data_IF_296775356516
#
_entry.id   IF_296775356516
#
_cell.length_a   1.000
_cell.length_b   1.000
_cell.length_c   1.000
_cell.angle_alpha   90.00
_cell.angle_beta   90.00
_cell.angle_gamma   90.00
#
_symmetry.space_group_name_H-M   'P 1'
#
loop_
_entity.id
_entity.type
_entity.pdbx_description
1 polymer ?
#
# COMPACT_ATOMS: atom_id res chain seq x y z
N UNK A 1 -20.41 61.78 -19.42
CA UNK A 1 -18.50 62.17 -18.62
C UNK A 1 -19.09 61.62 -16.78
N UNK A 2 -18.97 60.08 -16.46
CA UNK A 2 -18.78 59.73 -15.31
C UNK A 2 -18.19 58.54 -15.01
N UNK A 3 -17.12 58.97 -14.57
CA UNK A 3 -15.76 58.02 -14.12
C UNK A 3 -16.04 56.97 -13.44
N UNK A 4 -16.02 55.90 -13.29
CA UNK A 4 -15.58 54.29 -12.42
C UNK A 4 -14.77 54.33 -12.15
N UNK A 5 -14.22 54.54 -11.07
CA UNK A 5 -12.74 54.03 -11.06
C UNK A 5 -12.84 52.75 -9.74
N UNK A 6 -12.54 51.91 -10.37
CA UNK A 6 -12.25 50.64 -9.32
C UNK A 6 -11.27 50.23 -9.05
N UNK A 7 -11.39 50.62 -7.60
CA UNK A 7 -10.53 50.79 -6.52
C UNK A 7 -10.03 48.96 -6.18
N UNK A 8 -9.36 48.25 -6.95
CA UNK A 8 -8.93 46.86 -6.84
C UNK A 8 -7.93 47.08 -5.43
N UNK A 9 -8.64 46.66 -4.21
CA UNK A 9 -7.63 46.30 -3.00
C UNK A 9 -7.28 45.57 -3.35
N UNK A 10 -5.89 45.25 -3.12
CA UNK A 10 -4.83 43.95 -3.15
C UNK A 10 -5.24 43.10 -1.88
N UNK A 11 -5.35 41.56 -2.96
CA UNK A 11 -6.07 40.45 -2.15
C UNK A 11 -4.75 40.18 -0.73
N UNK A 12 -4.91 40.53 0.28
CA UNK A 12 -3.79 40.34 1.10
C UNK A 12 -3.39 38.74 1.25
N UNK A 13 -1.68 38.19 0.50
CA UNK A 13 -0.72 37.36 0.74
C UNK A 13 -1.20 36.88 2.22
N UNK A 14 -2.38 35.93 2.13
CA UNK A 14 -3.21 35.38 3.51
C UNK A 14 -2.42 34.07 4.39
N UNK A 15 -1.86 34.82 5.77
CA UNK A 15 -1.96 33.20 6.88
C UNK A 15 -2.07 32.19 5.93
N UNK A 16 -1.41 31.27 6.35
CA UNK A 16 -1.47 29.52 5.98
C UNK A 16 -2.92 29.23 6.59
N UNK A 17 -4.14 29.20 6.06
CA UNK A 17 -5.47 28.93 6.95
C UNK A 17 -5.22 27.65 7.42
N UNK A 18 -5.23 27.32 8.64
CA UNK A 18 -5.30 26.39 9.88
C UNK A 18 -5.83 25.13 8.85
N UNK A 19 -6.90 25.37 8.40
CA UNK A 19 -7.60 24.78 7.52
C UNK A 19 -6.91 23.47 6.51
N UNK A 20 -6.03 24.44 5.75
CA UNK A 20 -5.15 23.79 4.84
C UNK A 20 -3.77 23.04 5.36
N UNK A 21 -3.84 23.74 6.54
CA UNK A 21 -2.60 22.33 7.42
C UNK A 21 -3.08 21.46 7.70
N UNK A 22 -4.55 21.61 8.14
CA UNK A 22 -5.36 19.97 8.27
C UNK A 22 -5.47 19.26 7.43
N UNK A 23 -6.14 19.42 6.06
CA UNK A 23 -6.12 19.63 4.89
C UNK A 23 -5.07 18.91 4.20
N UNK A 24 -3.62 19.01 5.01
CA UNK A 24 -2.62 17.97 4.11
C UNK A 24 -1.15 17.29 5.30
N UNK A 25 -1.99 17.74 6.71
CA UNK A 25 -1.10 16.90 7.74
C UNK A 25 -1.85 16.11 9.03
N UNK A 26 -3.11 16.62 9.03
CA UNK A 26 -3.65 16.44 10.24
C UNK A 26 -3.83 15.04 10.15
N UNK A 27 -3.95 13.71 9.52
CA UNK A 27 -3.65 12.83 9.68
C UNK A 27 -2.15 12.35 10.50
N UNK A 28 -1.33 13.11 10.31
CA UNK A 28 0.04 12.81 10.50
C UNK A 28 -0.21 13.73 12.33
N UNK A 29 -0.98 14.46 12.43
CA UNK A 29 -0.75 15.08 13.94
C UNK A 29 -1.81 14.23 14.61
N UNK A 30 -3.13 13.27 13.77
CA UNK A 30 -3.49 12.35 14.59
C UNK A 30 -2.54 10.95 15.35
N UNK A 31 -1.28 10.50 14.12
CA UNK A 31 -0.74 9.82 14.23
C UNK A 31 0.67 10.30 15.52
N UNK A 32 0.39 11.45 15.19
CA UNK A 32 1.52 11.69 16.60
C UNK A 32 0.95 11.69 18.00
N UNK A 33 -0.53 12.08 18.10
CA UNK A 33 -1.16 12.22 19.03
C UNK A 33 -1.16 10.76 19.59
N UNK A 34 -1.43 10.07 19.03
CA UNK A 34 -1.59 8.25 18.81
C UNK A 34 -0.47 7.63 19.26
N UNK A 35 0.64 8.25 18.65
CA UNK A 35 1.73 7.64 19.38
C UNK A 35 2.30 8.00 20.36
N UNK A 36 2.37 9.28 20.70
CA UNK A 36 2.30 9.94 22.05
C UNK A 36 1.67 9.48 23.08
N UNK A 37 0.30 9.06 23.30
CA UNK A 37 -0.56 8.52 23.77
C UNK A 37 0.04 6.94 24.16
N UNK A 38 0.75 6.47 23.04
CA UNK A 38 0.78 4.79 23.19
C UNK A 38 1.90 4.68 23.98
N UNK A 39 3.10 6.12 23.68
CA UNK A 39 4.27 5.87 24.23
C UNK A 39 4.34 6.08 25.98
N UNK A 40 3.19 6.80 26.10
CA UNK A 40 3.07 7.41 27.69
C UNK A 40 2.06 5.70 28.68
N UNK A 41 1.16 5.88 27.33
CA UNK A 41 -0.06 4.70 28.28
C UNK A 41 0.44 2.66 28.03
N UNK A 42 1.49 2.28 26.88
CA UNK A 42 1.84 1.17 26.65
C UNK A 42 3.11 1.04 27.29
N UNK A 43 3.41 0.01 28.16
CA UNK A 43 4.30 -0.45 28.65
C UNK A 43 5.46 -0.99 27.66
N UNK A 44 6.65 -0.52 27.83
CA UNK A 44 7.68 -0.78 26.64
C UNK A 44 7.60 -0.51 25.57
N UNK A 45 6.57 0.45 24.97
CA UNK A 45 5.95 0.93 23.83
C UNK A 45 7.25 1.76 22.61
N UNK A 46 7.89 2.61 23.94
CA UNK A 46 8.97 3.80 23.73
C UNK A 46 10.46 3.02 23.32
N UNK A 47 10.76 1.81 23.22
CA UNK A 47 11.75 0.67 23.55
C UNK A 47 12.94 0.85 22.06
N UNK A 48 13.37 0.89 21.89
CA UNK A 48 14.60 0.66 20.41
C UNK A 48 14.50 -0.59 20.15
N UNK A 49 13.97 -1.67 21.16
CA UNK A 49 13.82 -2.97 20.50
C UNK A 49 12.27 -2.97 19.24
N UNK A 50 11.73 -2.74 20.61
CA UNK A 50 10.30 -2.03 20.18
C UNK A 50 9.88 -1.74 18.67
N UNK A 51 10.56 -0.35 18.86
CA UNK A 51 10.52 0.90 17.61
C UNK A 51 11.12 -0.39 16.36
N UNK A 52 12.33 -0.70 16.35
CA UNK A 52 12.96 -1.58 15.58
C UNK A 52 11.82 -3.02 15.16
N UNK A 53 11.02 -3.08 15.94
CA UNK A 53 10.05 -4.35 15.87
C UNK A 53 8.64 -3.64 14.41
N UNK A 54 8.14 -2.71 15.37
CA UNK A 54 7.48 -1.88 14.94
C UNK A 54 7.57 -1.68 13.35
N UNK A 55 8.56 -0.79 13.44
CA UNK A 55 9.27 -0.49 11.93
C UNK A 55 9.11 -1.70 10.56
N UNK A 56 9.98 -2.69 11.00
CA UNK A 56 9.90 -4.18 10.29
C UNK A 56 8.68 -4.82 10.16
N UNK A 57 7.84 -4.72 11.31
CA UNK A 57 5.86 -5.13 10.89
C UNK A 57 5.56 -4.25 9.78
N UNK A 58 5.75 -2.64 9.86
CA UNK A 58 5.16 -1.93 8.96
C UNK A 58 5.71 -1.68 7.46
N UNK A 59 6.55 -2.56 7.20
CA UNK A 59 7.52 -1.91 6.25
C UNK A 59 7.33 -2.86 4.89
N UNK A 60 6.22 -3.81 5.37
CA UNK A 60 5.70 -4.92 4.06
C UNK A 60 3.83 -4.32 3.97
N UNK A 61 3.52 -3.92 4.73
CA UNK A 61 2.36 -2.89 4.41
C UNK A 61 2.93 -1.63 3.89
N UNK A 62 3.88 -1.13 4.20
CA UNK A 62 4.04 0.54 3.60
C UNK A 62 4.52 0.11 1.64
N UNK A 63 5.27 -1.48 1.61
CA UNK A 63 5.58 -1.36 0.12
C UNK A 63 4.43 -1.79 -0.47
N UNK A 64 3.41 -2.46 0.21
CA UNK A 64 2.38 -2.88 -1.33
C UNK A 64 1.24 -1.89 -0.90
N UNK A 65 1.23 -0.87 0.05
CA UNK A 65 0.43 0.30 0.09
C UNK A 65 1.01 1.14 -1.18
N UNK A 66 2.21 1.45 -1.25
CA UNK A 66 2.93 2.14 -2.72
C UNK A 66 2.12 1.77 -4.10
N UNK A 67 1.57 0.42 -4.17
CA UNK A 67 0.82 0.02 -5.47
C UNK A 67 -0.29 0.28 -5.61
N UNK A 68 -0.90 -0.21 -4.01
CA UNK A 68 -2.45 0.89 -3.63
C UNK A 68 -3.02 1.75 -4.07
N UNK A 69 -1.84 2.61 -3.49
CA UNK A 69 -2.09 4.06 -3.79
C UNK A 69 -2.57 4.32 -5.49
N UNK A 70 -1.84 4.16 -6.11
CA UNK A 70 -1.73 4.23 -7.33
C UNK A 70 -3.36 3.35 -8.04
N UNK A 71 -3.63 2.24 -7.34
CA UNK A 71 -4.62 1.68 -8.07
C UNK A 71 -6.02 2.25 -7.31
N UNK A 72 -5.96 2.81 -5.94
CA UNK A 72 -7.27 3.81 -5.71
C UNK A 72 -7.25 4.53 -5.97
N UNK A 73 -6.12 5.67 -5.96
CA UNK A 73 -6.10 7.10 -7.23
C UNK A 73 -6.48 6.71 -8.16
N UNK A 74 -6.62 5.75 -9.06
CA UNK A 74 -7.20 5.66 -10.44
C UNK A 74 -8.56 5.64 -10.25
N UNK A 75 -9.36 4.95 -9.21
CA UNK A 75 -10.77 4.74 -9.00
C UNK A 75 -10.98 3.24 -8.77
N UNK A 76 -9.65 2.40 -8.75
CA UNK A 76 -9.39 0.77 -9.08
C UNK A 76 -9.26 0.04 -7.83
N UNK A 77 -9.27 -1.15 -7.26
CA UNK A 77 -8.61 -2.02 -6.26
C UNK A 77 -7.94 -3.53 -6.77
N UNK A 78 -6.94 -2.93 -5.78
CA UNK A 78 -6.24 -4.76 -6.13
C UNK A 78 -6.28 -5.11 -4.95
N UNK A 79 -7.16 -6.66 -5.06
CA UNK A 79 -7.38 -7.68 -3.94
C UNK A 79 -6.99 -8.94 -4.19
N UNK A 80 -5.67 -8.70 -5.42
CA UNK A 80 -4.52 -9.68 -5.07
C UNK A 80 -3.79 -10.10 -4.79
N UNK A 81 -3.57 -9.12 -4.36
CA UNK A 81 -2.13 -8.39 -3.61
C UNK A 81 -1.31 -9.20 -2.88
N UNK A 82 -2.51 -9.47 -1.42
CA UNK A 82 -2.00 -10.57 -0.31
C UNK A 82 -1.92 -12.19 -1.16
N UNK A 83 -2.49 -12.35 -2.17
CA UNK A 83 -2.43 -13.72 -3.00
C UNK A 83 -1.06 -13.69 -3.65
N UNK A 84 -0.46 -12.94 -4.32
CA UNK A 84 0.75 -12.34 -5.31
C UNK A 84 2.29 -12.75 -4.18
N UNK A 85 1.66 -12.35 -2.89
CA UNK A 85 2.68 -11.86 -1.88
C UNK A 85 3.20 -13.79 -1.42
N UNK A 86 1.95 -14.31 -1.35
CA UNK A 86 2.39 -15.38 -0.55
C UNK A 86 2.97 -16.34 -1.92
N UNK A 87 2.61 -16.12 -3.24
CA UNK A 87 2.64 -17.12 -4.32
C UNK A 87 4.52 -16.92 -4.93
N UNK A 88 4.43 -15.70 -4.81
CA UNK A 88 6.27 -14.94 -5.11
C UNK A 88 6.85 -15.68 -3.86
N UNK A 89 6.29 -15.74 -2.69
CA UNK A 89 7.38 -16.30 -1.94
C UNK A 89 7.24 -17.57 -2.11
N UNK A 90 6.59 -18.28 -2.33
CA UNK A 90 6.81 -19.89 -2.51
C UNK A 90 7.33 -19.84 -3.59
N UNK A 91 6.92 -19.72 -4.98
CA UNK A 91 7.47 -19.37 -6.30
C UNK A 91 8.85 -19.52 -5.68
N UNK A 92 9.54 -18.08 -5.34
CA UNK A 92 11.08 -18.04 -4.95
C UNK A 92 11.77 -19.64 -4.35
N UNK A 93 10.94 -19.62 -3.06
CA UNK A 93 11.74 -20.78 -2.63
C UNK A 93 11.56 -21.72 -3.24
N UNK A 94 10.42 -22.46 -4.07
CA UNK A 94 10.34 -23.95 -4.68
C UNK A 94 11.92 -23.50 -6.11
N UNK A 95 11.84 -22.47 -6.49
CA UNK A 95 12.95 -22.08 -7.97
C UNK A 95 14.04 -22.23 -6.86
N UNK A 96 14.82 -21.86 -5.81
CA UNK A 96 16.22 -21.63 -5.48
C UNK A 96 16.81 -22.70 -5.00
N UNK A 97 15.48 -23.66 -4.25
CA UNK A 97 15.61 -24.84 -4.22
C UNK A 97 15.82 -25.94 -5.19
N UNK A 98 15.32 -25.76 -6.07
CA UNK A 98 15.79 -26.26 -7.31
C UNK A 98 16.93 -26.31 -8.69
N UNK A 99 17.02 -24.92 -8.19
CA UNK A 99 18.28 -24.24 -9.38
C UNK A 99 19.34 -23.87 -8.63
N UNK A 100 19.41 -23.81 -7.09
CA UNK A 100 20.30 -23.42 -6.28
C UNK A 100 20.93 -22.21 -6.60
N UNK A 101 20.51 -21.30 -7.10
CA UNK A 101 20.29 -19.91 -7.47
C UNK A 101 19.19 -18.93 -7.05
N UNK A 102 19.70 -17.82 -6.08
CA UNK A 102 19.01 -16.68 -5.15
C UNK A 102 18.41 -15.67 -6.65
N UNK A 103 19.58 -15.26 -7.78
CA UNK A 103 18.63 -14.51 -8.65
C UNK A 103 17.99 -15.08 -9.29
N UNK A 104 17.79 -16.47 -10.25
CA UNK A 104 17.00 -16.98 -10.64
C UNK A 104 15.40 -17.09 -10.34
N UNK A 105 15.59 -17.33 -8.28
CA UNK A 105 14.33 -17.69 -7.99
C UNK A 105 13.86 -16.57 -7.29
N UNK A 106 14.20 -15.05 -7.19
CA UNK A 106 13.65 -13.88 -6.96
C UNK A 106 13.44 -13.55 -7.71
N UNK A 107 14.04 -13.45 -9.32
CA UNK A 107 13.45 -13.01 -10.74
C UNK A 107 12.15 -13.94 -11.08
N UNK A 108 12.05 -15.24 -10.77
CA UNK A 108 11.00 -15.77 -10.79
C UNK A 108 9.86 -15.34 -10.07
N UNK A 109 9.81 -15.13 -8.90
CA UNK A 109 9.08 -14.35 -7.89
C UNK A 109 8.25 -13.22 -8.70
N UNK A 110 9.26 -12.25 -8.82
CA UNK A 110 9.05 -11.00 -9.09
C UNK A 110 8.38 -10.88 -10.63
N UNK A 111 8.53 -11.91 -11.51
CA UNK A 111 8.10 -12.58 -12.93
C UNK A 111 6.20 -12.82 -12.65
N UNK A 112 6.50 -13.64 -11.92
CA UNK A 112 4.99 -14.11 -11.28
C UNK A 112 4.36 -12.83 -10.99
N UNK A 113 4.97 -11.48 -10.15
CA UNK A 113 4.17 -10.69 -9.27
C UNK A 113 3.57 -9.39 -11.17
N UNK A 114 4.56 -9.44 -11.51
CA UNK A 114 4.23 -8.57 -13.27
C UNK A 114 3.03 -9.20 -14.11
N UNK A 115 3.06 -10.75 -14.14
CA UNK A 115 2.39 -11.54 -14.81
C UNK A 115 1.26 -11.38 -14.24
N UNK A 116 0.45 -11.37 -12.98
CA UNK A 116 -0.82 -11.06 -12.31
C UNK A 116 -1.24 -9.88 -12.45
N UNK A 117 -0.16 -8.80 -12.68
CA UNK A 117 -0.73 -7.21 -12.93
C UNK A 117 -0.78 -7.38 -14.02
N UNK A 118 0.09 -8.21 -15.01
CA UNK A 118 -0.53 -7.32 -16.50
C UNK A 118 -1.64 -8.31 -16.77
N UNK A 119 -2.48 -9.36 -16.09
CA UNK A 119 -3.30 -9.46 -16.19
C UNK A 119 -4.42 -9.06 -15.76
N UNK A 120 -4.42 -8.81 -14.30
CA UNK A 120 -5.55 -7.64 -14.03
C UNK A 120 -5.46 -6.31 -14.75
N UNK A 121 -4.14 -5.74 -15.27
CA UNK A 121 -4.43 -4.61 -16.17
C UNK A 121 -5.37 -4.32 -17.22
N UNK A 122 -4.93 -6.07 -17.94
CA UNK A 122 -5.33 -6.01 -19.76
C UNK A 122 -7.30 -5.98 -19.50
N UNK A 123 -6.95 -7.33 -18.10
CA UNK A 123 -8.61 -7.39 -18.61
C UNK A 123 -9.06 -6.31 -17.82
N UNK A 124 -8.83 -5.34 -17.33
CA UNK A 124 -9.45 -3.98 -15.91
C UNK A 124 -9.55 -3.22 -17.32
N UNK A 125 -9.01 -2.92 -18.14
CA UNK A 125 -8.43 -1.38 -18.78
C UNK A 125 -8.92 -1.93 -20.04
N UNK A 126 -8.59 -3.10 -21.04
CA UNK A 126 -9.11 -3.56 -22.44
C UNK A 126 -10.52 -3.72 -22.15
N UNK A 127 -10.48 -4.84 -21.56
CA UNK A 127 -11.65 -5.83 -21.56
C UNK A 127 -13.37 -5.14 -20.89
N UNK A 128 -12.20 -3.65 -20.01
CA UNK A 128 -13.33 -3.11 -19.02
C UNK A 128 -14.03 -3.97 -18.16
N UNK A 129 -13.58 -5.26 -17.45
CA UNK A 129 -14.81 -6.00 -16.66
C UNK A 129 -14.36 -4.98 -15.35
N UNK A 130 -14.85 -5.03 -14.43
CA UNK A 130 -14.76 -4.60 -13.14
C UNK A 130 -13.63 -4.86 -12.20
N UNK A 131 -13.04 -4.03 -11.91
CA UNK A 131 -11.54 -4.11 -10.73
C UNK A 131 -12.09 -4.82 -9.42
N UNK A 132 -12.55 -4.68 -9.10
CA UNK A 132 -12.78 -5.59 -8.05
C UNK A 132 -13.49 -7.19 -8.17
N UNK A 133 -14.37 -7.33 -9.24
CA UNK A 133 -14.18 -8.69 -9.49
C UNK A 133 -12.83 -9.73 -10.18
N UNK A 134 -12.37 -8.75 -10.95
CA UNK A 134 -11.27 -9.13 -11.63
C UNK A 134 -10.34 -9.78 -10.60
N UNK A 135 -9.86 -8.93 -9.72
CA UNK A 135 -8.53 -9.46 -8.37
C UNK A 135 -8.96 -9.89 -7.58
N UNK A 136 -10.37 -9.98 -7.32
CA UNK A 136 -10.59 -11.03 -6.70
C UNK A 136 -10.75 -12.57 -6.61
N UNK A 137 -10.88 -12.50 -8.49
CA UNK A 137 -11.10 -13.62 -9.05
C UNK A 137 -9.25 -13.86 -9.55
N UNK A 138 -8.44 -13.28 -9.80
CA UNK A 138 -7.10 -13.31 -9.83
C UNK A 138 -6.67 -13.74 -8.19
N UNK A 139 -7.30 -13.09 -7.25
CA UNK A 139 -6.53 -13.78 -5.77
C UNK A 139 -7.04 -15.12 -6.01
N UNK A 140 -8.09 -15.54 -6.50
CA UNK A 140 -8.22 -16.98 -5.83
C UNK A 140 -7.42 -17.92 -6.70
N UNK A 141 -6.86 -17.93 -8.16
CA UNK A 141 -6.19 -18.11 -8.60
C UNK A 141 -4.61 -18.33 -8.28
N UNK A 142 -4.23 -17.23 -8.01
CA UNK A 142 -2.63 -17.40 -7.49
C UNK A 142 -2.80 -17.76 -6.17
N UNK A 143 -3.56 -17.45 -5.19
CA UNK A 143 -3.77 -18.39 -4.47
C UNK A 143 -3.51 -19.47 -4.41
N UNK A 144 -4.29 -20.27 -5.70
CA UNK A 144 -4.58 -21.71 -5.81
C UNK A 144 -3.17 -22.53 -6.31
N UNK A 145 -2.59 -21.98 -6.94
CA UNK A 145 -1.40 -21.39 -7.65
C UNK A 145 -0.48 -21.52 -6.92
N UNK A 146 -0.20 -20.75 -5.29
CA UNK A 146 0.92 -21.20 -4.61
C UNK A 146 0.20 -22.70 -3.84
N UNK A 147 -0.89 -23.01 -3.54
CA UNK A 147 -0.87 -24.21 -2.67
C UNK A 147 -1.04 -25.50 -3.72
N UNK A 148 -0.82 -25.24 -5.02
CA UNK A 148 -0.38 -26.61 -6.10
C UNK A 148 1.37 -26.39 -6.03
N UNK A 149 1.55 -25.21 -5.99
CA UNK A 149 2.94 -25.48 -6.26
C UNK A 149 4.01 -25.66 -4.77
N UNK A 150 3.74 -25.74 -3.70
CA UNK A 150 3.76 -26.10 -2.65
C UNK A 150 3.31 -27.15 -1.93
N UNK A 151 2.39 -27.57 -2.85
CA UNK A 151 1.77 -29.05 -2.07
C UNK A 151 0.84 -28.61 -0.81
N UNK A 152 0.59 -27.07 -0.69
CA UNK A 152 -0.47 -26.88 0.45
C UNK A 152 0.86 -27.22 1.76
N UNK A 153 1.95 -26.81 1.82
CA UNK A 153 2.94 -26.79 3.15
C UNK A 153 4.03 -25.81 2.75
N UNK A 154 4.20 -25.31 3.83
CA UNK A 154 5.85 -24.58 3.90
C UNK A 154 6.66 -24.98 3.18
N UNK A 155 7.57 -24.11 2.20
CA UNK A 155 8.53 -24.50 1.67
C UNK A 155 9.74 -23.78 2.12
N UNK A 156 10.60 -24.80 2.89
CA UNK A 156 11.86 -24.42 3.47
C UNK A 156 12.83 -23.93 2.59
N UNK A 157 13.25 -22.59 2.49
CA UNK A 157 14.52 -22.43 1.98
C UNK A 157 16.00 -22.73 2.82
N UNK A 158 16.68 -23.61 1.60
CA UNK A 158 18.06 -24.02 1.96
C UNK A 158 19.23 -23.70 1.98
N UNK A 159 19.31 -22.49 1.12
CA UNK A 159 20.06 -21.17 0.79
C UNK A 159 20.30 -20.36 1.81
N UNK A 160 20.90 -20.31 2.64
CA UNK A 160 20.92 -19.46 4.11
C UNK A 160 21.31 -17.99 3.03
N UNK A 161 21.82 -17.42 2.21
CA UNK A 161 22.30 -16.25 2.05
C UNK A 161 21.30 -15.64 1.29
N UNK A 162 20.00 -16.26 1.05
CA UNK A 162 18.46 -15.67 0.86
C UNK A 162 18.02 -15.03 2.12
N UNK A 163 18.52 -14.92 3.28
CA UNK A 163 17.92 -14.46 4.54
C UNK A 163 18.35 -12.98 4.88
N UNK A 164 19.57 -12.86 4.53
CA UNK A 164 19.98 -11.44 4.24
C UNK A 164 18.98 -10.48 3.68
N UNK A 165 18.44 -10.56 2.51
CA UNK A 165 17.16 -9.68 2.75
C UNK A 165 16.24 -9.47 3.19
N UNK A 166 16.20 -10.42 4.38
CA UNK A 166 15.12 -9.81 5.77
C UNK A 166 15.75 -9.75 6.68
N UNK A 167 16.97 -10.19 7.16
CA UNK A 167 17.41 -10.17 8.77
C UNK A 167 19.13 -9.08 8.81
N UNK A 168 19.36 -8.65 7.30
CA UNK A 168 20.18 -8.17 7.21
C UNK A 168 20.21 -6.62 7.70
N UNK A 169 21.33 -6.05 8.52
CA UNK A 169 20.93 -4.48 9.35
C UNK A 169 21.81 -4.06 8.90
N UNK A 170 20.99 -2.49 7.95
CA UNK A 170 22.22 -1.72 7.31
C UNK A 170 21.44 -0.42 8.28
N UNK A 171 23.39 0.21 9.21
CA UNK A 171 22.90 1.93 9.71
C UNK A 171 22.09 1.31 10.98
N UNK A 172 22.01 0.25 11.58
CA UNK A 172 21.36 -0.38 12.74
C UNK A 172 19.53 -0.68 12.37
N UNK A 173 19.12 -0.61 11.62
CA UNK A 173 18.00 -0.76 10.96
C UNK A 173 17.82 -1.84 10.07
N UNK A 174 17.06 -2.89 10.11
CA UNK A 174 16.61 -3.97 9.14
C UNK A 174 16.38 -3.43 7.85
N UNK A 175 17.01 -4.43 7.37
CA UNK A 175 17.03 -3.98 5.05
C UNK A 175 15.28 -3.74 5.15
N UNK A 176 14.65 -4.12 5.43
CA UNK A 176 13.33 -4.09 4.96
C UNK A 176 12.84 -2.65 4.89
N UNK A 177 13.10 -1.87 6.21
CA UNK A 177 13.17 -0.62 6.34
C UNK A 177 13.13 0.01 5.60
N UNK A 178 14.38 0.17 5.26
CA UNK A 178 15.37 0.48 3.79
C UNK A 178 14.93 0.91 2.40
N UNK A 179 14.10 -0.56 2.39
CA UNK A 179 13.40 -1.09 0.93
C UNK A 179 12.17 -0.09 0.95
N UNK A 180 11.65 -0.21 1.88
CA UNK A 180 10.10 0.31 2.10
C UNK A 180 10.38 1.97 1.96
N UNK A 181 11.04 2.81 2.62
CA UNK A 181 11.77 3.55 2.39
C UNK A 181 12.04 4.03 1.20
N UNK A 182 12.52 3.43 0.35
CA UNK A 182 13.29 3.81 -1.16
C UNK A 182 12.08 3.54 -1.77
N UNK A 183 11.17 2.76 -1.32
CA UNK A 183 9.74 2.60 -2.09
C UNK A 183 8.46 3.42 -2.08
N UNK A 184 8.83 4.61 -1.00
CA UNK A 184 7.73 5.72 -0.69
C UNK A 184 8.52 6.39 -1.49
N UNK A 185 9.70 6.75 -1.13
CA UNK A 185 10.18 7.59 -2.37
C UNK A 185 10.10 7.87 -3.68
N UNK A 186 10.19 6.47 -4.33
CA UNK A 186 10.20 6.30 -5.98
C UNK A 186 8.78 6.69 -6.35
N UNK A 187 8.08 5.88 -5.33
CA UNK A 187 6.34 5.92 -5.45
C UNK A 187 5.97 7.31 -5.10
N UNK A 188 6.52 8.21 -4.72
CA UNK A 188 6.10 9.62 -4.39
C UNK A 188 6.71 10.38 -5.40
N UNK A 189 7.84 10.12 -5.97
CA UNK A 189 8.15 10.38 -7.16
C UNK A 189 7.47 10.21 -8.13
N UNK A 190 6.66 9.24 -8.48
CA UNK A 190 6.19 8.62 -9.43
C UNK A 190 4.74 9.50 -9.72
N UNK A 191 3.83 9.46 -8.25
CA UNK A 191 3.26 10.28 -8.24
C UNK A 191 2.74 11.59 -8.43
N UNK A 192 4.38 12.43 -7.42
CA UNK A 192 4.22 13.54 -7.95
C UNK A 192 5.10 14.69 -8.78
N UNK A 193 6.15 13.39 -9.36
CA UNK A 193 7.11 14.16 -10.64
C UNK A 193 6.68 13.97 -11.91
N UNK A 194 6.03 13.05 -12.21
CA UNK A 194 5.91 12.39 -13.37
C UNK A 194 4.48 12.47 -14.05
N UNK A 195 4.18 12.90 -15.56
CA UNK A 195 3.18 12.67 -16.10
C UNK A 195 2.18 11.55 -15.84
N UNK A 196 2.91 10.10 -15.75
CA UNK A 196 2.08 8.97 -14.86
C UNK A 196 1.04 9.22 -13.88
N UNK A 197 1.93 10.06 -12.99
CA UNK A 197 1.39 10.01 -11.59
C UNK A 197 -0.10 11.04 -11.90
N UNK A 198 0.22 12.19 -12.79
CA UNK A 198 -1.08 12.89 -13.13
C UNK A 198 -2.17 12.62 -13.74
N UNK A 199 -1.87 11.90 -14.72
CA UNK A 199 -2.45 10.48 -15.55
C UNK A 199 -3.47 9.54 -14.45
N UNK A 200 -2.83 9.52 -13.68
CA UNK A 200 -3.51 8.24 -12.75
C UNK A 200 -4.35 8.88 -11.86
N UNK A 201 -4.13 10.06 -11.61
CA UNK A 201 -5.61 11.04 -10.39
C UNK A 201 -6.38 11.80 -11.67
N UNK A 202 -6.23 11.98 -12.65
CA UNK A 202 -6.97 12.39 -13.62
C UNK A 202 -7.97 10.90 -14.13
N UNK A 203 -7.54 10.07 -14.37
CA UNK A 203 -8.34 9.14 -14.41
C UNK A 203 -8.99 8.62 -13.23
N UNK A 204 -8.84 8.92 -12.05
CA UNK A 204 -9.56 8.39 -11.00
C UNK A 204 -10.63 9.54 -11.08
N UNK A 205 -9.97 11.11 -11.04
CA UNK A 205 -11.07 12.19 -11.35
C UNK A 205 -12.25 11.76 -12.37
N UNK A 206 -12.50 11.55 -13.30
CA UNK A 206 -12.80 11.48 -14.35
C UNK A 206 -11.91 10.69 -15.71
N UNK A 207 -12.96 9.36 -15.61
CA UNK A 207 -11.78 8.58 -16.57
C UNK A 207 -12.36 8.94 -18.31
N UNK A 208 -13.43 9.38 -18.36
CA UNK A 208 -14.09 9.74 -19.49
C UNK A 208 -13.31 10.93 -20.07
N UNK A 209 -13.70 12.02 -19.60
CA UNK A 209 -12.98 12.92 -19.10
C UNK A 209 -11.41 13.14 -19.82
N UNK A 210 -10.47 12.55 -18.93
CA UNK A 210 -8.99 11.61 -18.87
C UNK A 210 -8.78 11.38 -20.45
N UNK A 211 -9.62 10.71 -20.81
CA UNK A 211 -9.91 9.56 -22.35
C UNK A 211 -10.28 11.03 -23.39
N UNK A 212 -10.58 11.96 -23.43
CA UNK A 212 -11.41 12.94 -24.09
C UNK A 212 -10.21 14.11 -24.12
N UNK A 213 -9.32 14.31 -23.29
CA UNK A 213 -8.43 14.90 -23.03
C UNK A 213 -6.88 14.43 -23.24
N UNK A 214 -6.96 13.00 -24.06
CA UNK A 214 -5.66 12.61 -24.68
C UNK A 214 -5.19 11.51 -23.83
N UNK A 215 -5.56 11.37 -22.60
CA UNK A 215 -4.62 10.71 -21.64
C UNK A 215 -4.94 9.09 -21.99
N UNK A 216 -3.65 8.68 -21.83
CA UNK A 216 -3.63 7.00 -22.67
C UNK A 216 -3.53 6.13 -21.47
N UNK A 217 -5.38 6.53 -21.08
CA UNK A 217 -5.90 5.62 -20.14
C UNK A 217 -5.72 4.23 -20.01
N UNK A 218 -5.89 3.24 -21.27
CA UNK A 218 -5.90 1.29 -21.51
C UNK A 218 -4.07 1.58 -21.01
N UNK A 219 -3.07 2.22 -21.10
CA UNK A 219 -1.80 1.92 -20.55
C UNK A 219 -1.62 2.52 -19.37
N UNK A 220 -1.88 3.55 -19.08
CA UNK A 220 -1.82 3.95 -17.11
C UNK A 220 -2.32 2.85 -16.46
N UNK A 221 -3.49 2.38 -17.10
CA UNK A 221 -4.57 1.28 -15.75
C UNK A 221 -3.22 -0.10 -16.00
N UNK A 222 -2.55 -0.59 -17.16
CA UNK A 222 -2.24 -1.82 -17.23
C UNK A 222 -0.45 -1.54 -16.45
N UNK A 223 -0.16 -0.34 -16.36
CA UNK A 223 1.22 -0.01 -15.59
C UNK A 223 1.17 0.05 -14.38
N UNK A 224 -0.19 0.15 -13.82
CA UNK A 224 -0.62 0.55 -12.26
C UNK A 224 -0.91 -0.88 -11.84
N UNK A 225 -1.35 -1.54 -12.02
CA UNK A 225 -1.91 -2.79 -11.69
C UNK A 225 0.19 -3.85 -11.72
N UNK A 226 0.81 -3.52 -13.06
CA UNK A 226 1.67 -4.56 -13.02
C UNK A 226 3.07 -3.89 -11.76
N UNK A 227 3.01 -2.62 -11.55
CA UNK A 227 3.66 -2.25 -10.51
C UNK A 227 2.96 -2.44 -8.96
N UNK A 228 1.84 -2.69 -8.77
CA UNK A 228 0.89 -3.29 -7.75
C UNK A 228 1.14 -4.68 -7.80
N UNK A 229 1.45 -5.38 -8.74
CA UNK A 229 1.85 -6.57 -8.57
C UNK A 229 3.12 -6.88 -8.16
N UNK A 230 4.28 -6.23 -8.65
CA UNK A 230 5.33 -6.09 -8.79
C UNK A 230 6.15 -5.87 -7.05
N UNK A 231 5.41 -4.53 -6.75
CA UNK A 231 5.79 -4.77 -5.62
C UNK A 231 5.39 -5.54 -4.09
N UNK A 232 4.02 -6.46 -4.86
CA UNK A 232 3.46 -7.02 -3.67
C UNK A 232 4.37 -8.36 -3.93
N UNK A 233 4.72 -8.82 -5.15
CA UNK A 233 5.85 -10.10 -4.92
C UNK A 233 7.20 -9.75 -4.47
N UNK A 234 7.71 -8.37 -4.49
CA UNK A 234 9.04 -7.65 -3.77
C UNK A 234 8.51 -7.77 -2.46
N UNK A 235 7.50 -7.91 -1.63
CA UNK A 235 7.02 -7.52 -0.47
C UNK A 235 7.25 -9.26 -0.09
N UNK A 236 6.56 -10.38 -0.33
CA UNK A 236 6.56 -11.62 -0.53
C UNK A 236 8.03 -12.00 -0.59
N UNK A 237 8.90 -11.75 -1.40
CA UNK A 237 10.11 -12.32 -1.09
C UNK A 237 10.66 -11.98 -0.27
N UNK A 238 10.96 -10.77 0.84
CA UNK A 238 11.44 -9.99 1.75
C UNK A 238 10.65 -10.67 2.95
N UNK A 239 9.44 -11.23 3.31
CA UNK A 239 8.83 -12.29 3.99
C UNK A 239 9.34 -13.34 3.99
N UNK A 240 8.95 -14.29 2.71
CA UNK A 240 9.64 -15.70 2.48
C UNK A 240 11.18 -15.90 3.30
N UNK A 241 12.20 -14.57 2.80
CA UNK A 241 13.19 -14.30 3.22
C UNK A 241 13.59 -13.96 4.73
N UNK A 242 12.21 -13.69 5.74
CA UNK A 242 12.40 -13.26 7.03
C UNK A 242 11.68 -15.02 7.69
N UNK A 243 10.58 -15.29 7.09
CA UNK A 243 10.13 -16.94 7.25
C UNK A 243 11.03 -17.83 7.30
N UNK A 244 12.28 -17.69 6.68
CA UNK A 244 13.14 -18.64 6.17
C UNK A 244 12.89 -19.54 5.08
N UNK A 245 11.24 -19.07 4.85
CA UNK A 245 10.17 -20.26 3.77
C UNK A 245 8.90 -19.62 2.97
N UNK A 246 8.89 -19.83 2.13
CA UNK A 246 7.50 -20.03 1.37
C UNK A 246 6.50 -20.66 1.56
N UNK A 247 5.38 -19.50 2.11
CA UNK A 247 4.19 -19.65 2.79
C UNK A 247 3.05 -19.86 2.22
N UNK A 248 2.18 -20.75 1.66
CA UNK A 248 1.21 -20.09 1.00
C UNK A 248 -0.17 -20.02 1.72
N UNK A 249 -0.14 -19.70 2.67
CA UNK A 249 -1.32 -19.48 3.90
C UNK A 249 -0.70 -18.10 4.70
N UNK A 250 0.29 -17.69 3.81
CA UNK A 250 0.46 -15.92 4.16
C UNK A 250 -0.06 -15.56 4.12
N UNK A 251 -0.43 -14.31 4.80
CA UNK A 251 -1.21 -12.63 3.92
C UNK A 251 -2.17 -13.09 3.75
N UNK A 252 -3.17 -14.09 4.11
CA UNK A 252 -4.52 -13.75 4.46
C UNK A 252 -5.47 -12.46 5.04
N UNK A 253 -6.18 -11.79 3.83
CA UNK A 253 -7.17 -10.83 4.62
C UNK A 253 -5.93 -9.18 4.55
N UNK A 254 -4.43 -9.42 4.13
CA UNK A 254 -3.54 -8.60 3.87
C UNK A 254 -3.88 -7.35 2.85
N UNK A 255 -4.74 -7.76 1.95
CA UNK A 255 -5.65 -6.52 1.11
C UNK A 255 -6.66 -5.58 1.37
N UNK A 256 -7.14 -5.93 2.55
CA UNK A 256 -7.87 -5.53 3.62
C UNK A 256 -6.93 -4.08 4.35
N UNK A 257 -6.33 -4.83 5.41
CA UNK A 257 -5.16 -3.84 6.04
C UNK A 257 -4.68 -2.72 5.03
N UNK A 258 -3.84 -3.03 3.81
CA UNK A 258 -3.19 -2.09 3.09
C UNK A 258 -4.32 -1.15 2.24
N UNK A 259 -5.80 -0.85 2.25
CA UNK A 259 -6.70 -0.26 1.96
C UNK A 259 -6.92 0.67 3.01
N UNK A 260 -7.07 -0.40 4.26
CA UNK A 260 -7.37 0.58 5.14
C UNK A 260 -6.68 1.63 5.94
N UNK A 261 -5.37 1.22 5.65
CA UNK A 261 -4.27 2.06 5.65
C UNK A 261 -4.46 3.03 4.37
N UNK A 262 -4.55 3.33 3.06
CA UNK A 262 -4.29 4.51 2.37
C UNK A 262 -5.94 5.53 2.43
N UNK A 263 -7.02 4.43 2.95
CA UNK A 263 -8.48 5.50 3.22
C UNK A 263 -8.16 6.12 4.37
N UNK A 264 -7.92 5.41 5.52
CA UNK A 264 -7.39 5.90 6.99
C UNK A 264 -6.46 7.13 6.58
N UNK A 265 -4.93 6.97 6.16
CA UNK A 265 -4.40 7.80 5.61
C UNK A 265 -5.24 9.41 4.72
N UNK A 266 -6.16 8.94 4.29
CA UNK A 266 -6.77 10.01 3.44
C UNK A 266 -6.78 9.84 1.51
N UNK A 267 -6.47 8.27 1.59
CA UNK A 267 -7.08 8.50 -0.41
C UNK A 267 -8.14 8.11 -0.41
N UNK A 268 -8.67 8.70 -1.71
CA UNK A 268 -9.87 8.57 -1.75
C UNK A 268 -10.48 7.28 -2.00
N UNK A 269 -11.79 6.52 -1.94
CA UNK A 269 -11.76 4.94 -2.64
C UNK A 269 -12.52 5.54 -3.83
N UNK A 270 -12.78 6.43 -4.33
CA UNK A 270 -13.62 7.04 -5.59
C UNK A 270 -12.16 7.60 -6.40
N UNK A 271 -11.31 7.24 -6.33
CA UNK A 271 -10.32 8.29 -7.02
C UNK A 271 -10.37 9.36 -6.87
N UNK A 272 -9.33 9.93 -7.89
CA UNK A 272 -8.71 11.33 -8.22
C UNK A 272 -7.94 12.08 -6.84
N UNK A 273 -8.14 11.24 -6.04
CA UNK A 273 -7.02 11.79 -4.73
C UNK A 273 -5.90 10.76 -4.38
N UNK A 274 -4.98 11.05 -3.94
CA UNK A 274 -3.90 10.43 -3.59
C UNK A 274 -2.82 11.07 -3.06
N UNK A 275 -2.39 10.86 -2.27
CA UNK A 275 -0.83 11.20 -1.66
C UNK A 275 -0.19 10.10 -1.09
N UNK A 276 1.46 10.54 -1.33
CA UNK A 276 2.26 9.24 -0.56
C UNK A 276 2.52 9.50 1.04
N UNK A 277 1.96 10.86 1.31
CA UNK A 277 2.04 11.28 3.12
C UNK A 277 0.84 10.55 3.39
N UNK A 278 -0.43 10.30 2.70
CA UNK A 278 -1.68 9.91 3.34
C UNK A 278 -1.03 8.30 3.48
N UNK A 279 -0.95 7.72 2.72
CA UNK A 279 -0.09 6.21 2.69
C UNK A 279 0.82 6.31 4.30
N UNK A 280 1.77 6.70 4.19
CA UNK A 280 2.48 7.10 5.19
C UNK A 280 2.17 7.04 6.55
N UNK A 281 0.91 8.15 6.59
CA UNK A 281 0.76 8.40 8.06
C UNK A 281 -0.52 6.85 8.41
N UNK A 282 -1.39 6.41 7.42
CA UNK A 282 -2.40 5.50 7.40
C UNK A 282 -1.51 4.04 7.83
N UNK A 283 -0.48 3.96 7.72
CA UNK A 283 0.62 2.68 8.03
C UNK A 283 1.47 2.91 9.11
N UNK A 284 1.85 4.04 9.73
CA UNK A 284 2.17 4.34 10.84
C UNK A 284 0.72 4.52 11.82
N UNK A 285 -0.61 4.69 11.78
CA UNK A 285 -1.65 4.96 12.50
C UNK A 285 -1.76 3.47 12.83
N UNK A 286 -2.46 2.29 11.50
CA UNK A 286 -2.36 1.05 11.90
C UNK A 286 -1.23 0.15 12.78
N UNK A 287 0.02 0.60 12.14
CA UNK A 287 0.82 -0.08 12.63
C UNK A 287 1.13 0.13 13.95
N UNK A 288 0.91 1.20 14.43
CA UNK A 288 1.10 1.45 15.94
C UNK A 288 0.05 0.80 16.80
N UNK A 289 -1.38 1.01 16.52
CA UNK A 289 -2.17 0.07 17.02
C UNK A 289 -2.35 -1.28 17.42
N UNK A 290 -2.06 -1.97 16.17
CA UNK A 290 -1.37 -3.27 16.01
C UNK A 290 -0.15 -3.61 17.22
N UNK A 291 0.71 -2.81 16.79
CA UNK A 291 1.63 -2.57 17.90
C UNK A 291 1.25 -2.63 19.36
N UNK A 292 0.71 -1.37 19.46
CA UNK A 292 0.07 -1.34 20.99
C UNK A 292 -0.84 -2.49 21.29
N UNK A 293 -1.50 -3.01 20.41
CA UNK A 293 -2.30 -4.41 20.82
C UNK A 293 -1.71 -5.60 21.17
N UNK A 294 -0.33 -5.62 20.90
CA UNK A 294 0.13 -6.94 20.80
C UNK A 294 1.16 -6.38 22.13
N UNK A 295 1.76 -5.39 22.50
CA UNK A 295 2.44 -5.35 23.72
C UNK A 295 1.40 -5.47 24.83
N UNK A 296 -0.13 -4.99 24.77
CA UNK A 296 -0.94 -5.45 26.05
C UNK A 296 -1.45 -6.36 25.70
N UNK A 297 -1.12 -7.72 24.84
CA UNK A 297 -1.41 -8.90 24.73
C UNK A 297 -3.02 -9.54 24.50
N UNK A 298 -3.57 -8.58 23.44
CA UNK A 298 -4.54 -8.16 22.66
C UNK A 298 -4.61 -9.97 22.15
N UNK A 299 -5.66 -10.71 22.09
CA UNK A 299 -5.78 -11.87 21.62
C UNK A 299 -5.68 -11.54 19.82
N UNK A 300 -4.90 -12.26 18.82
CA UNK A 300 -5.25 -11.91 17.56
C UNK A 300 -6.30 -11.51 17.00
N UNK A 301 -7.53 -12.66 17.78
CA UNK A 301 -8.87 -13.14 17.19
C UNK A 301 -9.38 -11.62 17.26
N UNK A 302 -9.54 -11.13 18.67
CA UNK A 302 -9.81 -9.50 18.93
C UNK A 302 -9.40 -8.13 18.22
N UNK A 303 -8.19 -8.56 17.51
CA UNK A 303 -7.48 -7.56 16.51
C UNK A 303 -7.87 -7.61 15.46
N UNK A 304 -8.19 -8.62 15.00
CA UNK A 304 -9.91 -8.80 13.44
C UNK A 304 -10.68 -7.89 13.63
N UNK A 305 -11.48 -8.17 14.78
CA UNK A 305 -12.78 -6.83 15.40
C UNK A 305 -12.39 -5.45 15.20
N UNK A 306 -10.81 -5.29 15.93
CA UNK A 306 -10.46 -4.08 15.76
C UNK A 306 -9.82 -3.26 14.44
N UNK A 307 -9.34 -3.79 13.56
CA UNK A 307 -8.91 -3.78 12.63
C UNK A 307 -10.10 -3.76 11.42
N UNK A 308 -11.29 -4.23 11.50
CA UNK A 308 -12.61 -4.00 10.75
C UNK A 308 -13.58 -2.65 11.41
N UNK A 309 -13.34 -2.28 12.54
CA UNK A 309 -13.59 -1.71 12.96
C UNK A 309 -13.60 -0.03 12.48
N UNK A 310 -11.75 -0.35 12.38
CA UNK A 310 -10.84 0.90 11.85
C UNK A 310 -11.12 1.03 10.51
N UNK A 311 -11.43 0.40 9.37
CA UNK A 311 -11.88 0.17 8.40
C UNK A 311 -13.04 0.98 8.05
N UNK A 312 -14.18 0.49 9.01
CA UNK A 312 -15.56 0.73 8.60
C UNK A 312 -15.26 2.40 8.98
N UNK A 313 -14.50 2.85 10.60
CA UNK A 313 -14.81 3.98 10.27
C UNK A 313 -14.35 5.26 9.45
N UNK A 314 -12.97 4.71 8.69
CA UNK A 314 -12.34 5.17 7.98
C UNK A 314 -13.29 5.18 6.59
N UNK A 315 -14.43 4.36 6.13
CA UNK A 315 -14.89 4.60 4.94
C UNK A 315 -16.06 5.43 5.42
N UNK A 316 -16.30 5.68 6.38
CA UNK A 316 -17.80 6.52 7.03
C UNK A 316 -16.62 7.79 7.05
N UNK A 317 -15.81 8.23 7.39
CA UNK A 317 -14.92 9.19 7.58
C UNK A 317 -14.54 9.86 5.82
N UNK A 318 -14.54 8.85 5.26
CA UNK A 318 -14.04 9.42 3.45
C UNK A 318 -15.17 10.10 2.69
N UNK A 319 -16.13 8.67 2.89
CA UNK A 319 -17.25 9.44 2.94
C UNK A 319 -18.27 10.86 3.44
N UNK A 320 -17.93 11.15 4.42
CA UNK A 320 -18.70 12.59 5.20
C UNK A 320 -17.67 13.69 4.48
N UNK A 321 -16.35 13.37 4.56
CA UNK A 321 -15.70 14.27 3.45
C UNK A 321 -15.82 15.05 2.77
N UNK A 322 -16.11 13.62 1.38
CA UNK A 322 -16.47 13.79 0.06
C UNK A 322 -17.95 14.32 -0.06
N UNK A 323 -18.73 14.10 0.94
CA UNK A 323 -20.32 14.69 1.26
C UNK A 323 -19.73 16.32 1.37
N UNK A 324 -19.43 17.21 2.64
CA UNK A 324 -19.04 18.07 2.91
C UNK A 324 -18.48 19.11 1.60
N UNK A 325 -17.09 18.25 0.62
CA UNK A 325 -16.65 19.26 -0.37
C UNK A 325 -17.81 19.63 -1.46
N UNK A 326 -18.90 19.06 -1.59
CA UNK A 326 -19.97 19.46 -2.69
C UNK A 326 -20.84 20.07 -2.30
N UNK A 327 -20.89 20.39 -1.20
CA UNK A 327 -22.00 21.44 -0.77
C UNK A 327 -21.15 22.78 -0.71
N UNK A 328 -19.75 23.13 -0.80
CA UNK A 328 -19.02 24.40 -1.21
C UNK A 328 -18.98 24.53 -2.72
#
# INVERSE_FOLDING_TARGET
MSSVTTSGAPKSKSALSFGRIWDQYGMLVVFAALFLACAIFVPNFATFINMKGLGLAISMSGMVACGMLFCLASGDFDLSVASVIACAGVTTAVVINMTESLWIGVLSGLLLGVISGLVNGFVIARLKINALITTLATMQIVRGLAYIISDGKAVGIEDERFFTLGYANWLGLPAPIWLTVACLILFGFLLNRTTFGRNTLAIGGNEEAARLAGVPVVRTKIIIFVLSGLVSAAAGIILASRMTSGQPMTSIGYELIVISACVLGGVSLKGGIGKISYVVAGILILGTVENAMNLLNISPFSQYVVRGLILLAAVIFDRYKQKAKRTL
#
